data_IF_924091982658
#
_entry.id   IF_924091982658
#
_cell.length_a   1.000
_cell.length_b   1.000
_cell.length_c   1.000
_cell.angle_alpha   90.00
_cell.angle_beta   90.00
_cell.angle_gamma   90.00
#
_symmetry.space_group_name_H-M   'P 1'
#
loop_
_entity.id
_entity.type
_entity.pdbx_description
1 polymer ?
#
# COMPACT_ATOMS: atom_id res chain seq x y z
N UNK A 1 -11.55 -66.43 -87.14
CA UNK A 1 -10.91 -65.67 -87.25
C UNK A 1 -11.84 -64.71 -86.33
N UNK A 2 -11.50 -64.45 -85.11
CA UNK A 2 -12.60 -63.62 -83.91
C UNK A 2 -11.74 -62.40 -84.11
N UNK A 3 -12.58 -61.16 -84.14
CA UNK A 3 -12.14 -59.80 -83.87
C UNK A 3 -12.43 -59.81 -82.50
N UNK A 4 -10.86 -58.92 -82.07
CA UNK A 4 -11.22 -58.65 -80.51
C UNK A 4 -11.92 -57.64 -79.98
N UNK A 5 -12.64 -57.52 -78.93
CA UNK A 5 -13.78 -57.30 -78.15
C UNK A 5 -13.33 -55.08 -77.83
N UNK A 6 -14.32 -54.70 -78.60
CA UNK A 6 -14.38 -52.92 -78.17
C UNK A 6 -14.74 -52.97 -76.34
N UNK A 7 -13.85 -52.61 -75.42
CA UNK A 7 -14.31 -52.56 -73.84
C UNK A 7 -13.77 -51.18 -73.77
N UNK A 8 -15.00 -50.44 -74.06
CA UNK A 8 -14.98 -48.87 -73.26
C UNK A 8 -15.71 -48.83 -72.09
N UNK A 9 -14.75 -48.33 -71.25
CA UNK A 9 -15.38 -48.17 -69.81
C UNK A 9 -16.37 -46.82 -70.04
N UNK A 10 -17.80 -47.46 -69.25
CA UNK A 10 -18.66 -45.97 -69.31
C UNK A 10 -18.61 -45.08 -68.46
N UNK A 11 -18.31 -44.07 -68.15
CA UNK A 11 -17.60 -42.50 -68.22
C UNK A 11 -19.23 -42.11 -67.14
N UNK A 12 -19.82 -42.94 -67.26
CA UNK A 12 -21.23 -42.32 -66.15
C UNK A 12 -21.26 -42.90 -64.76
N UNK A 13 -20.74 -43.99 -64.37
CA UNK A 13 -20.67 -44.02 -62.82
C UNK A 13 -19.16 -43.27 -62.20
N UNK A 14 -18.72 -42.50 -62.71
CA UNK A 14 -17.93 -41.70 -61.47
C UNK A 14 -18.73 -40.32 -61.54
N UNK A 15 -19.55 -40.02 -62.33
CA UNK A 15 -20.57 -38.44 -62.39
C UNK A 15 -21.67 -38.79 -60.65
N UNK A 16 -21.87 -40.13 -60.54
CA UNK A 16 -23.12 -40.56 -59.63
C UNK A 16 -22.05 -40.44 -58.77
N UNK A 17 -20.71 -40.91 -58.28
CA UNK A 17 -20.05 -40.77 -57.30
C UNK A 17 -19.53 -39.80 -56.68
N UNK A 18 -19.32 -38.66 -57.48
CA UNK A 18 -19.41 -37.24 -57.05
C UNK A 18 -20.28 -36.44 -56.79
N UNK A 19 -21.48 -36.85 -57.49
CA UNK A 19 -22.59 -36.26 -56.67
C UNK A 19 -23.42 -36.56 -55.38
N UNK A 20 -23.07 -37.78 -55.25
CA UNK A 20 -23.26 -39.09 -54.12
C UNK A 20 -22.31 -38.10 -52.51
N UNK A 21 -20.79 -38.04 -53.31
CA UNK A 21 -19.76 -37.24 -51.98
C UNK A 21 -20.15 -36.12 -52.02
N UNK A 22 -20.78 -34.98 -52.64
CA UNK A 22 -20.94 -33.66 -52.45
C UNK A 22 -22.20 -33.90 -51.52
N UNK A 23 -22.98 -34.20 -51.48
CA UNK A 23 -24.51 -34.40 -50.99
C UNK A 23 -24.17 -34.79 -49.34
N UNK A 24 -23.20 -35.93 -49.46
CA UNK A 24 -22.96 -36.69 -48.22
C UNK A 24 -21.61 -34.94 -47.27
N UNK A 25 -20.80 -34.79 -48.31
CA UNK A 25 -20.38 -33.64 -47.91
C UNK A 25 -21.15 -32.39 -47.25
N UNK A 26 -21.95 -31.92 -48.06
CA UNK A 26 -23.36 -30.91 -47.58
C UNK A 26 -24.03 -31.12 -46.53
N UNK A 27 -24.08 -32.46 -46.38
CA UNK A 27 -25.01 -32.99 -45.17
C UNK A 27 -24.35 -32.93 -43.43
N UNK A 28 -22.69 -33.88 -43.51
CA UNK A 28 -21.99 -33.55 -42.78
C UNK A 28 -21.52 -32.18 -42.43
N UNK A 29 -21.53 -30.87 -43.01
CA UNK A 29 -21.40 -29.80 -42.59
C UNK A 29 -22.59 -29.30 -42.20
N UNK A 30 -23.91 -29.84 -42.65
CA UNK A 30 -24.90 -29.37 -42.11
C UNK A 30 -25.48 -29.40 -40.89
N UNK A 31 -24.81 -30.90 -40.39
CA UNK A 31 -24.93 -31.66 -38.85
C UNK A 31 -23.80 -30.82 -37.95
N UNK A 32 -22.65 -30.63 -38.95
CA UNK A 32 -21.32 -29.50 -37.97
C UNK A 32 -22.33 -28.48 -37.58
N UNK A 33 -22.46 -27.24 -38.49
CA UNK A 33 -23.15 -26.26 -38.17
C UNK A 33 -24.49 -26.31 -37.41
N UNK A 34 -25.06 -26.98 -37.45
CA UNK A 34 -26.39 -27.29 -36.45
C UNK A 34 -25.87 -27.91 -35.03
N UNK A 35 -24.83 -28.81 -34.89
CA UNK A 35 -24.47 -29.01 -33.24
C UNK A 35 -23.55 -27.83 -32.85
N UNK A 36 -23.01 -26.55 -33.77
CA UNK A 36 -22.26 -25.44 -33.21
C UNK A 36 -22.75 -24.63 -33.21
N UNK A 37 -24.35 -24.82 -33.66
CA UNK A 37 -25.58 -23.12 -33.14
C UNK A 37 -26.33 -23.74 -31.95
N UNK A 38 -26.36 -25.43 -31.42
CA UNK A 38 -26.84 -26.23 -30.43
C UNK A 38 -25.83 -26.07 -29.36
N UNK A 39 -24.25 -25.95 -29.36
CA UNK A 39 -23.48 -25.76 -28.20
C UNK A 39 -23.57 -24.29 -28.12
N UNK A 40 -23.40 -23.39 -28.95
CA UNK A 40 -23.62 -21.91 -28.90
C UNK A 40 -25.17 -21.59 -28.12
N UNK A 41 -25.77 -22.50 -28.03
CA UNK A 41 -26.87 -22.03 -27.37
C UNK A 41 -27.19 -22.46 -26.22
N UNK A 42 -26.62 -24.09 -26.14
CA UNK A 42 -25.98 -24.18 -24.38
C UNK A 42 -25.01 -23.31 -23.87
N UNK A 43 -25.48 -21.76 -24.11
CA UNK A 43 -24.40 -20.88 -23.26
C UNK A 43 -24.50 -21.56 -22.00
N UNK A 44 -23.47 -22.78 -21.18
CA UNK A 44 -23.66 -23.06 -20.06
C UNK A 44 -23.84 -21.45 -19.03
N UNK A 45 -24.47 -21.38 -18.66
CA UNK A 45 -24.76 -20.59 -17.73
C UNK A 45 -23.56 -20.52 -16.60
N UNK A 46 -22.31 -20.77 -16.69
CA UNK A 46 -21.44 -19.90 -15.63
C UNK A 46 -21.64 -18.92 -15.90
N UNK A 47 -22.97 -18.04 -15.21
CA UNK A 47 -22.84 -17.17 -14.37
C UNK A 47 -21.90 -16.96 -13.48
N UNK A 48 -20.83 -16.14 -14.23
CA UNK A 48 -19.97 -15.69 -13.19
C UNK A 48 -20.53 -15.57 -11.86
N UNK A 49 -20.93 -16.40 -11.04
CA UNK A 49 -20.66 -16.03 -9.60
C UNK A 49 -19.31 -15.35 -9.19
N UNK A 50 -19.53 -13.91 -9.87
CA UNK A 50 -18.45 -13.11 -9.05
C UNK A 50 -18.86 -13.71 -7.29
N UNK A 51 -17.77 -13.87 -6.42
CA UNK A 51 -18.01 -13.97 -5.24
C UNK A 51 -18.40 -12.64 -4.46
N UNK A 52 -19.47 -12.90 -4.38
CA UNK A 52 -20.10 -11.66 -3.65
C UNK A 52 -18.90 -11.66 -1.51
N UNK A 53 -18.18 -10.23 -1.93
CA UNK A 53 -17.96 -10.38 -0.64
C UNK A 53 -18.38 -9.54 0.10
N UNK A 54 -19.24 -9.69 1.35
CA UNK A 54 -20.01 -8.82 2.10
C UNK A 54 -18.81 -8.62 3.38
N UNK A 55 -19.09 -7.51 4.08
CA UNK A 55 -18.68 -7.24 5.47
C UNK A 55 -19.37 -7.12 6.44
N UNK A 56 -19.34 -7.83 7.41
CA UNK A 56 -19.95 -7.69 8.55
C UNK A 56 -19.91 -6.06 9.12
N UNK A 57 -18.57 -4.88 8.54
CA UNK A 57 -18.25 -3.91 8.60
C UNK A 57 -17.36 -4.11 10.19
N UNK A 58 -16.89 -2.92 10.23
CA UNK A 58 -16.02 -2.42 11.02
C UNK A 58 -16.02 -2.88 12.88
N UNK A 59 -15.59 -3.86 12.98
CA UNK A 59 -15.40 -4.48 14.61
C UNK A 59 -14.78 -4.26 15.58
N UNK A 60 -14.32 -3.75 16.98
CA UNK A 60 -13.53 -3.74 17.25
C UNK A 60 -11.99 -4.71 17.45
N UNK A 61 -12.23 -5.67 17.90
CA UNK A 61 -11.14 -6.80 17.67
C UNK A 61 -10.53 -7.09 15.69
N UNK A 62 -10.61 -6.38 15.21
CA UNK A 62 -10.00 -5.77 13.57
C UNK A 62 -9.62 -4.80 13.44
N UNK A 63 -9.96 -4.00 14.32
CA UNK A 63 -8.98 -2.72 14.80
C UNK A 63 -7.61 -2.97 15.46
N UNK A 64 -8.20 -3.44 17.55
CA UNK A 64 -7.27 -4.14 17.87
C UNK A 64 -5.90 -4.78 17.52
N UNK A 65 -6.45 -5.60 16.51
CA UNK A 65 -4.94 -6.51 15.69
C UNK A 65 -4.40 -5.46 14.95
N UNK A 66 -4.89 -4.50 14.88
CA UNK A 66 -3.33 -3.22 13.61
C UNK A 66 -2.73 -3.30 15.00
N UNK A 67 -2.79 -2.90 16.31
CA UNK A 67 -2.41 -2.22 17.83
C UNK A 67 -1.78 -1.15 17.00
N UNK A 68 -1.16 -0.57 16.45
CA UNK A 68 -0.47 0.57 15.82
C UNK A 68 -0.42 0.79 14.23
N UNK A 69 -1.23 1.90 14.05
CA UNK A 69 -1.38 2.32 12.34
C UNK A 69 -0.44 3.32 12.19
N UNK A 70 1.08 3.31 11.69
CA UNK A 70 2.49 4.33 11.24
C UNK A 70 1.28 4.97 10.36
N UNK A 71 1.01 6.75 10.53
CA UNK A 71 0.09 7.25 9.60
C UNK A 71 1.39 8.05 8.72
N UNK A 72 2.19 8.65 9.56
CA UNK A 72 3.48 9.34 8.52
C UNK A 72 5.08 9.16 9.19
N UNK A 73 6.17 9.66 8.68
CA UNK A 73 7.05 9.62 8.29
C UNK A 73 7.56 10.55 8.65
N UNK A 74 8.10 11.05 9.36
CA UNK A 74 8.42 12.52 9.46
C UNK A 74 10.27 12.87 8.99
N UNK A 75 10.79 12.97 8.13
CA UNK A 75 12.01 13.79 7.81
C UNK A 75 12.51 15.00 8.61
N UNK A 76 13.65 14.95 9.57
CA UNK A 76 14.17 16.39 10.22
C UNK A 76 15.57 16.43 9.84
N UNK A 77 15.85 17.99 8.91
CA UNK A 77 17.02 17.93 9.20
C UNK A 77 17.09 19.76 9.95
N UNK A 78 18.22 19.40 10.74
CA UNK A 78 18.31 21.27 11.25
C UNK A 78 19.57 21.17 11.64
N UNK A 79 19.78 22.64 12.29
CA UNK A 79 21.76 22.98 12.76
C UNK A 79 21.43 22.99 14.29
N UNK A 80 22.07 21.99 14.74
CA UNK A 80 22.25 22.34 16.46
C UNK A 80 23.55 23.16 16.92
N UNK A 81 23.19 24.24 17.94
CA UNK A 81 24.16 25.18 17.85
C UNK A 81 24.39 24.74 19.64
N UNK A 82 25.39 24.04 20.17
CA UNK A 82 25.41 23.59 21.66
C UNK A 82 26.75 24.79 22.11
N UNK A 83 26.90 25.28 23.25
CA UNK A 83 27.62 26.25 23.93
C UNK A 83 27.91 25.51 25.40
N UNK A 84 29.22 25.32 25.64
CA UNK A 84 29.71 24.99 26.90
C UNK A 84 30.81 26.39 27.29
N UNK A 85 30.83 26.13 28.72
CA UNK A 85 31.73 27.46 29.28
C UNK A 85 33.29 27.67 28.43
N UNK A 86 33.40 26.54 28.06
CA UNK A 86 35.02 26.51 27.02
C UNK A 86 34.57 26.54 25.55
N UNK A 87 33.79 25.82 25.10
CA UNK A 87 33.53 25.12 23.53
C UNK A 87 32.19 25.85 23.27
N UNK A 88 32.06 26.28 21.96
CA UNK A 88 31.18 26.16 20.78
C UNK A 88 30.69 24.85 20.01
N UNK A 89 29.97 24.70 19.87
CA UNK A 89 29.86 23.49 18.61
C UNK A 89 28.63 23.73 17.76
N UNK A 90 28.70 23.59 16.85
CA UNK A 90 27.32 23.24 15.52
C UNK A 90 27.79 22.14 15.12
N UNK A 91 26.03 21.01 15.03
CA UNK A 91 25.87 20.29 14.42
C UNK A 91 24.79 20.22 13.03
N UNK A 92 25.40 19.26 12.02
CA UNK A 92 23.87 18.91 11.06
C UNK A 92 23.36 17.97 11.73
N UNK A 93 21.89 18.10 12.22
CA UNK A 93 21.26 16.63 12.61
C UNK A 93 20.32 16.30 11.51
N UNK A 94 20.32 15.29 10.90
CA UNK A 94 19.19 14.20 10.43
C UNK A 94 18.68 13.41 10.88
N UNK A 95 17.25 13.20 11.28
CA UNK A 95 16.72 12.17 11.89
C UNK A 95 15.66 11.72 10.87
N UNK A 96 15.17 10.89 11.54
CA UNK A 96 13.31 9.99 11.05
C UNK A 96 12.90 10.01 12.14
N UNK A 97 11.36 10.32 12.22
CA UNK A 97 10.59 10.14 13.03
C UNK A 97 9.12 9.11 12.39
N UNK A 98 8.28 8.24 13.37
CA UNK A 98 7.21 7.59 12.94
C UNK A 98 6.15 8.32 13.90
N UNK A 99 5.23 8.77 13.04
CA UNK A 99 3.60 9.10 14.03
C UNK A 99 2.79 7.81 13.66
N UNK A 100 2.02 7.32 14.82
CA UNK A 100 1.25 6.16 14.84
C UNK A 100 -0.14 6.66 15.69
N UNK A 101 -1.44 6.07 15.19
CA UNK A 101 -2.27 6.03 16.08
C UNK A 101 -2.80 4.43 16.62
N UNK A 102 -2.17 4.53 17.75
CA UNK A 102 -2.89 3.21 18.87
C UNK A 102 -4.29 2.73 18.49
N UNK A 103 -4.71 1.86 17.26
CA UNK A 103 -5.50 1.10 16.88
C UNK A 103 -6.44 0.22 18.03
N UNK A 104 -5.35 -0.31 19.36
CA UNK A 104 -6.02 -0.89 20.06
C UNK A 104 -6.54 0.14 21.41
N UNK A 105 -6.52 1.25 21.37
CA UNK A 105 -7.67 2.12 22.30
C UNK A 105 -8.98 2.45 21.06
N UNK A 106 -9.23 2.26 19.94
CA UNK A 106 -10.34 2.56 19.34
C UNK A 106 -11.52 1.83 19.90
N UNK A 107 -12.41 3.07 19.19
CA UNK A 107 -14.29 2.37 19.69
C UNK A 107 -15.00 2.83 18.46
N UNK A 108 -16.04 1.93 18.30
CA UNK A 108 -16.62 2.03 17.32
C UNK A 108 -17.81 2.36 18.29
N UNK A 109 -18.50 3.75 17.11
CA UNK A 109 -20.14 3.78 17.61
C UNK A 109 -21.33 4.29 16.69
N UNK A 110 -21.95 4.39 16.89
CA UNK A 110 -23.22 5.02 15.49
C UNK A 110 -23.07 3.81 14.40
N UNK A 111 -23.21 2.98 14.90
CA UNK A 111 -22.69 1.50 13.82
C UNK A 111 -24.42 1.34 13.42
N UNK A 112 -24.43 1.77 12.27
CA UNK A 112 -26.11 1.06 11.44
C UNK A 112 -25.98 0.31 10.40
N UNK A 113 -26.18 -1.01 10.22
CA UNK A 113 -26.13 -2.06 9.61
C UNK A 113 -26.94 -1.92 8.14
N UNK A 114 -28.10 -0.92 8.22
CA UNK A 114 -29.11 -1.03 7.14
C UNK A 114 -28.34 0.21 6.47
N UNK A 115 -27.73 1.17 7.03
CA UNK A 115 -27.30 2.15 5.98
C UNK A 115 -25.81 2.10 5.77
N UNK A 116 -25.20 1.31 7.00
CA UNK A 116 -24.11 0.77 6.72
C UNK A 116 -22.89 1.85 7.23
N UNK A 117 -23.30 2.76 8.43
CA UNK A 117 -22.27 3.30 8.33
C UNK A 117 -22.00 3.50 10.07
N UNK A 118 -20.85 3.70 10.38
CA UNK A 118 -20.10 3.69 11.67
C UNK A 118 -19.43 4.72 11.84
N UNK A 119 -19.22 5.43 13.24
CA UNK A 119 -18.04 6.52 13.60
C UNK A 119 -17.00 5.64 14.62
N UNK A 120 -15.53 5.64 13.74
CA UNK A 120 -14.48 5.25 14.64
C UNK A 120 -14.23 6.35 15.57
N UNK A 121 -14.00 5.94 16.85
CA UNK A 121 -13.37 6.88 17.38
C UNK A 121 -11.63 6.30 17.84
N UNK A 122 -11.27 7.48 17.46
CA UNK A 122 -9.48 6.99 17.57
C UNK A 122 -8.62 8.26 18.75
N UNK A 123 -7.44 7.17 19.38
CA UNK A 123 -6.55 8.39 20.12
C UNK A 123 -6.04 9.29 19.28
N UNK A 124 -5.31 10.59 19.40
CA UNK A 124 -4.45 11.56 19.04
C UNK A 124 -3.57 10.44 18.55
N UNK A 125 -2.54 10.89 17.24
CA UNK A 125 -1.85 10.43 16.34
C UNK A 125 -0.60 10.94 18.05
N UNK A 126 0.55 9.91 17.46
CA UNK A 126 1.71 10.10 18.74
C UNK A 126 3.21 9.65 18.01
N UNK A 127 3.89 10.68 18.58
CA UNK A 127 5.81 9.90 18.53
C UNK A 127 5.92 8.56 18.36
N UNK A 128 5.55 7.73 17.79
CA UNK A 128 6.11 6.09 18.21
C UNK A 128 7.38 6.13 17.97
N UNK A 129 8.33 6.55 17.10
CA UNK A 129 10.00 6.28 17.40
C UNK A 129 10.12 7.47 16.87
N UNK A 130 11.30 7.92 17.23
CA UNK A 130 12.76 9.09 16.72
C UNK A 130 13.60 8.64 16.95
N UNK A 131 14.57 9.05 15.91
CA UNK A 131 15.68 8.15 15.69
C UNK A 131 16.88 9.31 14.86
N UNK A 132 17.88 9.85 15.38
CA UNK A 132 18.43 10.63 15.06
C UNK A 132 19.54 9.73 14.06
N UNK A 133 19.86 9.75 12.82
CA UNK A 133 20.53 8.97 11.79
C UNK A 133 22.08 9.43 12.02
N UNK A 134 22.96 8.85 12.65
CA UNK A 134 24.08 9.50 12.81
C UNK A 134 24.81 8.97 11.49
N UNK A 135 24.66 8.11 10.49
CA UNK A 135 25.61 8.98 9.62
C UNK A 135 25.26 9.72 8.78
N UNK A 136 24.16 10.47 8.71
CA UNK A 136 24.39 11.66 7.79
C UNK A 136 24.11 13.08 9.10
N UNK A 137 24.45 12.66 10.30
CA UNK A 137 24.39 13.78 10.76
C UNK A 137 26.00 13.96 11.43
N UNK A 138 26.11 15.11 11.42
CA UNK A 138 27.87 15.79 11.27
C UNK A 138 28.38 16.52 12.19
N UNK A 139 29.05 16.76 12.98
CA UNK A 139 29.73 17.85 13.21
C UNK A 139 30.17 18.67 12.47
N UNK A 140 29.38 20.05 12.69
CA UNK A 140 30.12 21.10 11.44
C UNK A 140 31.09 21.62 11.65
N UNK A 141 31.51 22.35 13.41
CA UNK A 141 32.32 22.78 13.59
C UNK A 141 32.30 22.94 15.16
N UNK A 142 33.21 22.71 15.96
CA UNK A 142 33.66 22.82 17.45
C UNK A 142 34.94 24.01 17.99
N UNK A 143 34.60 25.07 18.36
CA UNK A 143 35.57 26.28 18.63
C UNK A 143 36.00 26.37 19.99
N UNK A 144 36.99 27.07 20.11
CA UNK A 144 37.65 27.35 21.57
C UNK A 144 36.58 28.86 22.13
N UNK A 145 35.87 29.04 23.08
CA UNK A 145 35.49 30.21 23.86
C UNK A 145 36.22 31.11 23.90
N UNK A 146 37.55 30.30 24.45
CA UNK A 146 38.30 31.21 25.40
C UNK A 146 38.97 31.89 24.31
N UNK A 147 39.28 32.90 25.20
CA UNK A 147 40.31 33.87 24.32
C UNK A 147 41.88 33.47 23.98
N UNK A 148 42.23 32.52 24.84
CA UNK A 148 43.49 31.80 24.97
C UNK A 148 42.95 30.62 24.55
N UNK A 149 43.30 30.15 22.47
CA UNK A 149 42.96 28.63 22.12
C UNK A 149 43.38 27.64 22.88
N UNK A 150 44.47 27.27 23.84
CA UNK A 150 44.69 26.12 24.20
C UNK A 150 43.68 25.79 25.06
N UNK A 151 43.62 26.88 26.04
CA UNK A 151 42.69 26.70 27.46
C UNK A 151 41.34 25.88 26.90
N UNK A 152 40.89 26.02 26.12
CA UNK A 152 39.90 25.61 25.58
C UNK A 152 39.88 24.10 25.22
N UNK A 153 41.21 23.79 24.13
CA UNK A 153 41.16 22.58 24.35
C UNK A 153 41.56 21.62 25.62
N UNK A 154 42.21 22.12 26.25
CA UNK A 154 43.13 21.30 27.12
C UNK A 154 41.59 21.29 28.33
N UNK A 155 40.99 22.13 28.85
CA UNK A 155 40.16 22.42 29.98
C UNK A 155 38.47 21.84 29.49
N UNK A 156 38.34 22.18 28.17
CA UNK A 156 36.77 21.52 27.37
C UNK A 156 36.46 20.06 27.46
N UNK A 157 35.54 19.75 28.00
CA UNK A 157 35.13 18.28 27.98
C UNK A 157 34.67 18.19 26.66
N UNK A 158 35.07 18.40 25.38
CA UNK A 158 34.55 17.74 23.88
C UNK A 158 34.03 16.80 24.18
N UNK A 159 33.86 15.57 25.05
CA UNK A 159 32.94 14.36 24.46
C UNK A 159 31.56 14.68 25.27
N UNK A 160 31.65 15.35 26.69
CA UNK A 160 30.53 15.76 27.01
C UNK A 160 29.54 16.74 26.20
N UNK A 161 30.48 17.72 25.62
CA UNK A 161 29.78 18.75 24.39
C UNK A 161 29.04 17.32 23.28
N UNK A 162 30.04 16.91 23.04
CA UNK A 162 29.18 16.32 21.63
C UNK A 162 28.16 14.82 22.83
N UNK A 163 28.29 14.62 23.50
CA UNK A 163 27.01 13.75 24.15
C UNK A 163 25.73 14.64 24.36
N UNK A 164 25.93 15.71 24.61
CA UNK A 164 24.88 16.73 25.19
C UNK A 164 24.26 16.71 23.78
N UNK A 165 24.51 17.18 22.58
CA UNK A 165 24.34 17.56 21.43
C UNK A 165 23.76 16.50 21.07
N UNK A 166 24.12 14.88 21.11
CA UNK A 166 23.34 14.12 20.32
C UNK A 166 22.22 13.58 21.29
N UNK A 167 22.02 13.66 22.52
CA UNK A 167 20.74 13.67 23.09
C UNK A 167 20.06 15.10 23.37
N UNK A 168 20.27 16.05 22.70
CA UNK A 168 19.32 17.64 22.42
C UNK A 168 18.99 16.84 20.72
N UNK A 169 19.88 16.44 20.03
CA UNK A 169 19.13 15.91 19.01
C UNK A 169 18.10 14.93 18.79
N UNK A 170 18.32 14.09 19.59
CA UNK A 170 17.30 13.14 19.72
C UNK A 170 15.75 13.90 19.75
N UNK A 171 15.89 14.46 20.80
CA UNK A 171 14.65 15.72 21.86
C UNK A 171 14.53 16.52 20.31
N UNK A 172 15.36 17.15 19.80
CA UNK A 172 14.86 17.92 18.48
C UNK A 172 14.02 17.14 17.64
N UNK A 173 14.52 15.90 17.20
CA UNK A 173 13.31 15.39 16.34
C UNK A 173 12.41 14.80 16.82
N UNK A 174 12.55 14.42 17.98
CA UNK A 174 11.14 13.94 18.52
C UNK A 174 9.98 15.28 18.71
N UNK A 175 10.61 16.55 18.72
CA UNK A 175 9.57 17.54 19.38
C UNK A 175 9.52 18.27 17.68
N UNK A 176 10.47 18.58 16.78
CA UNK A 176 9.92 18.31 15.23
C UNK A 176 9.13 17.62 14.60
N UNK A 177 8.64 16.45 14.81
CA UNK A 177 7.41 15.30 14.61
C UNK A 177 6.51 15.44 15.29
N UNK A 178 6.78 16.19 16.33
CA UNK A 178 5.50 16.09 17.37
C UNK A 178 4.59 17.46 16.81
N UNK A 179 5.08 18.92 16.30
CA UNK A 179 4.22 19.57 16.14
C UNK A 179 2.54 19.66 15.52
N UNK A 180 2.17 20.19 15.71
CA UNK A 180 0.51 20.41 15.44
C UNK A 180 0.07 20.02 14.26
N UNK A 181 1.04 20.89 13.19
CA UNK A 181 0.78 20.36 11.41
C UNK A 181 1.35 18.70 11.44
N UNK A 182 2.10 18.39 11.59
CA UNK A 182 2.79 17.15 11.38
C UNK A 182 1.68 15.61 11.97
N UNK A 183 0.94 16.09 13.02
CA UNK A 183 -0.31 15.77 13.91
C UNK A 183 -1.32 15.64 12.97
N UNK A 184 -1.66 16.90 12.27
CA UNK A 184 -3.21 17.08 11.76
C UNK A 184 -2.89 16.40 10.22
N UNK A 185 -1.30 15.87 9.55
CA UNK A 185 -1.37 15.35 8.40
C UNK A 185 -1.36 14.17 8.88
N UNK A 186 -0.86 13.56 10.33
CA UNK A 186 -1.18 12.00 10.40
C UNK A 186 -2.48 11.78 10.83
N UNK A 187 -3.16 12.80 10.95
CA UNK A 187 -4.66 12.47 11.40
C UNK A 187 -5.41 12.09 10.10
N UNK A 188 -5.14 13.31 9.51
CA UNK A 188 -5.84 13.31 7.93
C UNK A 188 -5.50 12.04 6.91
N UNK A 189 -4.22 11.12 7.06
CA UNK A 189 -3.34 10.30 6.78
C UNK A 189 -4.54 9.34 7.20
N UNK A 190 -5.10 8.29 8.31
CA UNK A 190 -5.63 7.68 9.28
C UNK A 190 -7.09 7.41 8.62
N UNK A 191 -7.66 9.13 8.61
CA UNK A 191 -8.82 9.15 7.90
C UNK A 191 -9.29 8.83 6.99
N UNK A 192 -8.41 9.08 5.79
CA UNK A 192 -8.60 8.89 4.65
C UNK A 192 -8.07 7.43 4.22
N UNK A 193 -7.24 6.66 4.94
CA UNK A 193 -6.83 5.49 4.91
C UNK A 193 -8.39 4.36 5.81
N UNK A 194 -8.97 4.92 6.49
CA UNK A 194 -10.13 4.20 6.94
C UNK A 194 -11.03 4.49 6.29
N UNK A 195 -11.31 5.37 5.61
CA UNK A 195 -12.76 5.58 4.99
C UNK A 195 -12.16 4.78 3.51
N UNK A 196 -11.42 5.23 2.83
CA UNK A 196 -11.28 3.76 1.70
C UNK A 196 -11.16 2.42 1.94
N UNK A 197 -10.71 1.83 3.16
CA UNK A 197 -10.65 0.73 3.18
C UNK A 197 -11.97 0.00 3.68
N UNK A 198 -12.84 1.23 4.49
CA UNK A 198 -14.11 0.04 4.79
C UNK A 198 -15.08 0.79 3.64
N UNK A 199 -14.95 1.75 2.83
CA UNK A 199 -15.43 1.74 1.37
C UNK A 199 -15.55 1.09 0.53
N UNK A 200 -14.20 0.17 0.25
CA UNK A 200 -14.12 -0.75 -0.69
C UNK A 200 -15.25 -2.13 -0.04
N UNK A 201 -15.63 -2.26 0.85
CA UNK A 201 -16.45 -3.29 1.52
C UNK A 201 -17.82 -2.76 1.78
N UNK A 202 -18.33 -1.27 1.70
CA UNK A 202 -19.42 -0.99 1.03
C UNK A 202 -19.57 -0.34 2.36
N UNK A 203 -19.25 -0.02 3.27
CA UNK A 203 -19.41 1.01 4.50
C UNK A 203 -18.95 2.72 4.99
N UNK A 204 -19.68 3.59 4.83
CA UNK A 204 -18.91 4.98 5.07
C UNK A 204 -18.78 4.78 6.47
N UNK A 205 -17.70 5.38 6.84
CA UNK A 205 -16.81 5.55 8.39
C UNK A 205 -16.48 6.52 8.28
N UNK A 206 -16.93 7.51 9.51
CA UNK A 206 -16.60 8.60 9.91
C UNK A 206 -15.38 8.48 11.29
N UNK A 207 -14.23 9.47 11.15
CA UNK A 207 -13.19 9.18 12.30
C UNK A 207 -13.16 10.08 13.26
N UNK A 208 -13.75 10.36 14.66
CA UNK A 208 -13.86 11.66 15.60
C UNK A 208 -12.11 10.97 16.57
N UNK A 209 -11.73 12.28 17.15
CA UNK A 209 -10.30 11.99 17.85
C UNK A 209 -10.75 12.36 19.20
N UNK A 210 -10.47 11.75 20.03
CA UNK A 210 -10.62 11.94 21.31
C UNK A 210 -9.00 11.97 22.33
#
# INVERSE_FOLDING_TARGET
MASPDDWRPRKRDHFLGTITLLLFLGALSLVVFQATCLLRQWDFGIAETRPRFSSSGPTIIQLERLQYVVSSRVHVADVLVGESRWLEGSWIITGDALLAVDMSRAEIKDRDEKARTATIILPHPAVLSARVNHERSQQWDVKSRSWIPLAGLLLGDRRAIEQQAMREAQRLVERAAGTEDKMATARQGVESMLAEFYRAVGWQVSVRWK
#
